data_IF_757066795896
#
_entry.id   IF_757066795896
#
_cell.length_a   1.000
_cell.length_b   1.000
_cell.length_c   1.000
_cell.angle_alpha   90.00
_cell.angle_beta   90.00
_cell.angle_gamma   90.00
#
_symmetry.space_group_name_H-M   'P 1'
#
loop_
_entity.id
_entity.type
_entity.pdbx_description
1 polymer ?
#
# COMPACT_ATOMS: atom_id res chain seq x y z
N UNK A 1 -5.76 20.54 -58.20
CA UNK A 1 -6.29 20.60 -57.18
C UNK A 1 -7.35 20.28 -55.83
N UNK A 2 -6.42 19.21 -54.90
CA UNK A 2 -7.49 18.30 -54.58
C UNK A 2 -7.84 18.60 -53.10
N UNK A 3 -9.26 19.34 -52.95
CA UNK A 3 -10.15 19.68 -52.01
C UNK A 3 -10.38 18.59 -51.07
N UNK A 4 -9.55 18.59 -49.85
CA UNK A 4 -9.46 17.50 -49.02
C UNK A 4 -11.07 18.11 -48.32
N UNK A 5 -11.69 17.07 -48.04
CA UNK A 5 -13.27 17.09 -47.52
C UNK A 5 -12.87 16.88 -46.27
N UNK A 6 -13.11 18.21 -45.25
CA UNK A 6 -12.72 18.21 -44.06
C UNK A 6 -14.03 17.88 -43.45
N UNK A 7 -14.38 16.61 -43.07
CA UNK A 7 -15.64 16.45 -42.25
C UNK A 7 -15.56 16.76 -40.96
N UNK A 8 -16.28 17.89 -40.55
CA UNK A 8 -16.08 18.48 -39.17
C UNK A 8 -17.19 17.46 -38.08
N UNK A 9 -16.48 17.34 -37.02
CA UNK A 9 -17.34 16.31 -35.75
C UNK A 9 -18.34 17.29 -35.17
N UNK A 10 -19.82 16.95 -35.67
CA UNK A 10 -21.19 17.58 -34.65
C UNK A 10 -20.75 17.12 -33.43
N UNK A 11 -21.58 18.40 -32.85
CA UNK A 11 -21.82 18.39 -31.47
C UNK A 11 -22.87 17.67 -30.49
N UNK A 12 -23.74 16.77 -31.21
CA UNK A 12 -24.49 16.08 -31.15
C UNK A 12 -23.52 14.37 -30.78
N UNK A 13 -22.81 13.86 -31.96
CA UNK A 13 -21.75 13.03 -31.73
C UNK A 13 -20.93 13.03 -30.77
N UNK A 14 -20.49 14.29 -29.90
CA UNK A 14 -19.77 14.47 -28.77
C UNK A 14 -20.78 14.36 -27.68
N UNK A 15 -21.81 15.04 -27.73
CA UNK A 15 -22.63 14.53 -26.67
C UNK A 15 -23.61 13.49 -26.15
N UNK A 16 -23.59 12.32 -27.41
CA UNK A 16 -23.79 11.05 -26.54
C UNK A 16 -22.64 10.35 -26.70
N UNK A 17 -21.56 10.68 -26.69
CA UNK A 17 -20.29 9.92 -26.51
C UNK A 17 -19.41 10.59 -24.93
N UNK A 18 -20.00 11.40 -24.62
CA UNK A 18 -20.08 11.86 -23.24
C UNK A 18 -21.18 11.33 -22.63
N UNK A 19 -22.09 11.27 -23.12
CA UNK A 19 -23.29 10.31 -22.02
C UNK A 19 -22.65 9.05 -22.08
N UNK A 20 -22.70 8.36 -22.79
CA UNK A 20 -22.62 7.06 -22.96
C UNK A 20 -21.10 6.63 -21.71
N UNK A 21 -20.72 7.79 -21.75
CA UNK A 21 -18.90 7.15 -21.25
C UNK A 21 -19.45 7.87 -19.41
N UNK A 22 -20.62 8.75 -19.48
CA UNK A 22 -21.27 9.04 -17.83
C UNK A 22 -21.52 7.70 -17.34
N UNK A 23 -22.20 6.85 -18.19
CA UNK A 23 -23.06 6.00 -17.49
C UNK A 23 -22.11 4.95 -17.22
N UNK A 24 -21.17 4.75 -17.99
CA UNK A 24 -19.93 3.68 -17.70
C UNK A 24 -19.11 4.34 -16.55
N UNK A 25 -19.16 5.44 -16.64
CA UNK A 25 -17.99 5.76 -14.99
C UNK A 25 -18.46 5.92 -14.15
N UNK A 26 -20.15 5.71 -14.06
CA UNK A 26 -21.11 5.94 -12.40
C UNK A 26 -20.92 4.86 -12.25
N UNK A 27 -21.24 3.42 -13.05
CA UNK A 27 -20.98 2.34 -12.16
C UNK A 27 -19.62 1.99 -12.55
N UNK A 28 -18.67 2.13 -12.78
CA UNK A 28 -17.42 2.09 -12.82
C UNK A 28 -16.57 2.25 -11.59
N UNK A 29 -16.81 3.52 -11.26
CA UNK A 29 -16.10 4.28 -10.28
C UNK A 29 -16.34 3.66 -8.28
N UNK A 30 -17.16 3.14 -8.29
CA UNK A 30 -17.78 2.32 -7.09
C UNK A 30 -17.01 1.33 -7.24
N UNK A 31 -17.03 0.52 -8.23
CA UNK A 31 -16.40 -0.70 -8.08
C UNK A 31 -14.98 -0.35 -7.81
N UNK A 32 -14.81 0.32 -8.84
CA UNK A 32 -12.93 1.07 -8.72
C UNK A 32 -12.37 0.99 -7.09
N UNK A 33 -13.51 2.38 -6.39
CA UNK A 33 -13.11 2.66 -5.13
C UNK A 33 -12.89 1.36 -4.36
N UNK A 34 -13.75 0.70 -4.39
CA UNK A 34 -13.89 -0.68 -3.69
C UNK A 34 -12.53 -1.82 -3.66
N UNK A 35 -12.33 -1.67 -4.88
CA UNK A 35 -11.16 -2.81 -5.33
C UNK A 35 -9.70 -2.27 -5.33
N UNK A 36 -9.98 -0.91 -4.73
CA UNK A 36 -8.47 -0.02 -4.27
C UNK A 36 -8.39 -0.42 -3.07
N UNK A 37 -9.41 -0.15 -2.16
CA UNK A 37 -9.60 -0.46 -0.49
C UNK A 37 -9.32 -2.17 -0.71
N UNK A 38 -10.14 -2.71 -0.84
CA UNK A 38 -9.13 -4.38 -0.92
C UNK A 38 -7.66 -4.54 -1.30
N UNK A 39 -7.17 -4.09 -2.41
CA UNK A 39 -6.13 -4.12 -2.34
C UNK A 39 -4.80 -3.51 -1.27
N UNK A 40 -5.46 -2.19 -0.87
CA UNK A 40 -4.38 -1.56 0.41
C UNK A 40 -4.62 -2.72 1.71
N UNK A 41 -5.81 -2.83 2.07
CA UNK A 41 -6.17 -4.43 2.75
C UNK A 41 -4.97 -5.45 3.10
N UNK A 42 -4.80 -6.09 1.68
CA UNK A 42 -3.77 -6.69 1.29
C UNK A 42 -2.46 -6.45 1.01
N UNK A 43 -2.14 -5.36 0.93
CA UNK A 43 -0.68 -4.94 1.30
C UNK A 43 -0.52 -4.56 2.39
N UNK A 44 -1.12 -4.14 3.19
CA UNK A 44 -1.22 -4.00 5.07
C UNK A 44 -1.15 -5.53 5.59
N UNK A 45 -2.01 -6.60 4.74
CA UNK A 45 -1.66 -7.81 5.70
C UNK A 45 -0.44 -8.80 5.31
N UNK A 46 -0.05 -7.95 3.47
CA UNK A 46 0.96 -8.31 3.13
C UNK A 46 2.58 -8.03 4.21
N UNK A 47 1.92 -6.39 5.09
CA UNK A 47 3.20 -6.09 5.34
C UNK A 47 3.31 -6.57 7.16
N UNK A 48 2.12 -7.16 7.80
CA UNK A 48 1.93 -7.81 8.94
C UNK A 48 2.66 -9.26 8.72
N UNK A 49 2.26 -9.65 7.81
CA UNK A 49 3.44 -11.06 7.65
C UNK A 49 5.30 -11.00 7.70
N UNK A 50 5.58 -9.98 6.60
CA UNK A 50 6.67 -9.81 6.61
C UNK A 50 7.24 -9.16 7.78
N UNK A 51 6.71 -8.54 8.79
CA UNK A 51 6.70 -8.32 10.17
C UNK A 51 6.90 -9.47 11.21
N UNK A 52 5.76 -10.16 10.99
CA UNK A 52 5.89 -11.49 11.94
C UNK A 52 7.12 -12.54 11.14
N UNK A 53 7.41 -12.63 10.33
CA UNK A 53 8.56 -13.48 9.99
C UNK A 53 10.09 -12.68 10.21
N UNK A 54 9.97 -11.24 10.01
CA UNK A 54 10.98 -10.73 10.39
C UNK A 54 11.11 -10.94 12.50
N UNK A 55 10.56 -11.03 12.84
CA UNK A 55 10.69 -10.96 14.03
C UNK A 55 11.00 -12.01 14.33
N UNK A 56 10.41 -13.23 14.32
CA UNK A 56 10.66 -14.60 14.50
C UNK A 56 12.58 -14.75 13.82
N UNK A 57 13.11 -14.40 12.95
CA UNK A 57 13.98 -14.18 12.74
C UNK A 57 14.97 -13.13 13.47
N UNK A 58 14.56 -12.46 13.92
CA UNK A 58 15.49 -11.28 14.67
C UNK A 58 15.76 -11.77 15.74
N UNK A 59 14.08 -12.60 16.94
CA UNK A 59 14.23 -13.70 18.11
C UNK A 59 15.64 -14.64 17.76
N UNK A 60 15.65 -15.21 16.38
CA UNK A 60 16.74 -16.13 16.49
C UNK A 60 18.09 -16.08 16.31
N UNK A 61 18.02 -14.91 15.93
CA UNK A 61 19.72 -14.18 15.21
C UNK A 61 20.45 -13.72 16.09
N UNK A 62 19.88 -12.82 16.26
CA UNK A 62 20.65 -11.00 17.20
C UNK A 62 19.64 -11.26 18.52
N UNK A 63 18.26 -11.53 18.97
CA UNK A 63 17.42 -10.86 19.46
C UNK A 63 17.53 -11.76 20.67
N UNK A 64 18.39 -12.82 21.30
CA UNK A 64 18.66 -13.10 22.32
C UNK A 64 17.08 -13.86 22.95
N UNK A 65 16.72 -14.62 22.02
CA UNK A 65 14.96 -15.23 22.21
C UNK A 65 13.97 -13.53 23.12
N UNK A 66 14.31 -12.44 22.50
CA UNK A 66 13.55 -11.47 22.61
C UNK A 66 13.20 -11.02 20.90
N UNK A 67 12.44 -10.20 21.12
CA UNK A 67 11.79 -9.60 19.61
C UNK A 67 11.61 -7.65 19.60
N UNK A 68 11.76 -7.33 18.11
CA UNK A 68 12.13 -5.92 17.77
C UNK A 68 11.09 -4.97 18.68
N UNK A 69 11.07 -4.45 19.34
CA UNK A 69 10.57 -3.63 19.83
C UNK A 69 9.67 -2.21 18.99
N UNK A 70 10.35 -1.98 17.89
CA UNK A 70 10.27 -1.14 16.98
C UNK A 70 10.65 -1.39 15.31
N UNK A 71 10.15 -0.61 14.58
CA UNK A 71 10.21 -1.27 12.96
C UNK A 71 11.46 -0.91 12.14
N UNK A 72 12.39 0.15 13.29
CA UNK A 72 14.09 0.32 13.15
C UNK A 72 14.47 -0.90 14.01
N UNK A 73 14.11 -1.41 14.61
CA UNK A 73 15.01 -2.39 15.18
C UNK A 73 14.83 -3.92 14.14
N UNK A 74 13.86 -4.08 13.55
CA UNK A 74 13.63 -5.06 12.31
C UNK A 74 14.78 -4.52 11.08
N UNK A 75 14.50 -3.41 10.63
CA UNK A 75 15.40 -2.82 9.50
C UNK A 75 17.00 -2.71 10.09
N UNK A 76 17.34 -2.56 11.09
CA UNK A 76 18.76 -2.54 11.62
C UNK A 76 19.14 -4.23 11.02
N UNK A 77 20.33 -4.03 10.76
CA UNK A 77 21.31 -5.68 10.06
C UNK A 77 22.10 -6.09 11.42
N UNK A 78 22.16 -7.26 11.34
CA UNK A 78 22.98 -7.88 12.34
C UNK A 78 24.05 -8.03 12.12
N UNK A 79 24.81 -8.25 13.31
CA UNK A 79 26.11 -8.22 13.13
C UNK A 79 26.53 -9.17 12.25
N UNK A 80 27.49 -8.93 11.39
CA UNK A 80 28.03 -9.70 10.19
C UNK A 80 27.14 -9.96 8.75
N UNK A 81 26.29 -9.06 8.78
CA UNK A 81 24.96 -8.87 7.78
C UNK A 81 25.05 -7.50 7.10
N UNK A 82 24.90 -6.92 6.41
CA UNK A 82 24.49 -5.62 5.48
C UNK A 82 22.80 -5.12 5.55
N UNK A 83 22.21 -6.84 5.12
CA UNK A 83 21.09 -6.31 4.88
C UNK A 83 20.10 -6.34 6.30
N UNK A 84 18.98 -6.18 6.92
CA UNK A 84 18.35 -5.84 7.99
C UNK A 84 17.21 -7.01 7.45
N UNK A 85 16.01 -7.34 8.71
CA UNK A 85 14.78 -8.20 8.33
C UNK A 85 14.04 -7.96 7.91
N UNK A 86 13.79 -6.26 7.57
CA UNK A 86 12.94 -6.00 6.70
C UNK A 86 12.92 -5.61 5.77
N UNK A 87 11.88 -5.12 4.85
CA UNK A 87 12.49 -4.53 3.42
C UNK A 87 12.49 -2.87 3.78
N UNK A 88 13.22 -2.09 2.94
CA UNK A 88 13.50 -0.98 3.45
C UNK A 88 12.35 0.56 3.35
N UNK A 89 11.22 0.07 2.87
CA UNK A 89 9.89 0.48 2.68
C UNK A 89 9.09 0.46 4.44
N UNK A 90 9.58 -0.21 5.24
CA UNK A 90 8.95 -0.56 6.87
C UNK A 90 10.43 0.18 7.68
N UNK A 91 11.47 0.84 7.07
CA UNK A 91 12.44 1.02 8.14
C UNK A 91 11.89 2.07 9.62
N UNK A 92 11.02 2.79 9.87
CA UNK A 92 10.66 3.08 11.26
C UNK A 92 9.08 3.50 11.55
N UNK A 93 8.53 3.16 12.60
CA UNK A 93 7.43 3.29 12.96
C UNK A 93 7.19 4.85 12.71
N UNK A 94 5.12 4.74 12.23
CA UNK A 94 4.85 5.66 11.66
C UNK A 94 4.79 5.98 9.81
N UNK A 95 4.95 4.91 9.36
CA UNK A 95 5.73 4.74 8.09
C UNK A 95 4.19 4.09 7.48
N UNK A 96 3.57 5.39 6.51
CA UNK A 96 2.40 4.94 5.76
C UNK A 96 2.56 4.39 4.26
N UNK A 97 1.63 2.31 4.67
CA UNK A 97 1.95 2.03 3.18
C UNK A 97 0.44 1.62 3.14
N UNK A 98 0.17 2.12 1.85
CA UNK A 98 -0.97 1.63 1.21
C UNK A 98 -2.24 2.57 2.19
N UNK A 99 -1.94 3.49 2.30
CA UNK A 99 -3.10 4.09 3.31
C UNK A 99 -3.32 3.57 4.61
N UNK A 100 -2.44 2.83 5.28
CA UNK A 100 -2.60 2.55 6.19
C UNK A 100 -0.77 2.84 7.02
N UNK A 101 -0.77 3.51 8.28
CA UNK A 101 0.57 3.35 9.23
C UNK A 101 0.57 2.32 9.97
N UNK A 102 2.09 1.90 9.81
CA UNK A 102 2.81 0.79 10.18
C UNK A 102 3.31 1.36 11.45
N UNK A 103 3.57 0.16 12.84
CA UNK A 103 4.01 0.23 13.82
C UNK A 103 4.24 -1.10 14.33
N UNK A 104 5.04 -1.57 14.92
CA UNK A 104 5.62 -2.40 16.42
C UNK A 104 5.60 -1.44 17.15
N UNK A 105 5.11 -1.95 18.46
CA UNK A 105 5.17 -1.27 19.75
C UNK A 105 6.19 -2.35 20.85
N UNK A 106 7.04 -1.99 22.09
CA UNK A 106 7.48 -2.49 22.33
C UNK A 106 6.47 -3.18 23.88
N UNK A 107 5.00 -3.42 23.77
CA UNK A 107 4.83 -3.36 25.29
C UNK A 107 2.96 -4.98 24.53
N UNK A 108 2.96 -5.75 25.16
CA UNK A 108 1.75 -5.90 25.03
C UNK A 108 1.32 -7.06 23.51
N UNK A 109 2.28 -6.59 22.56
CA UNK A 109 2.08 -8.00 21.44
C UNK A 109 1.25 -7.98 20.46
N UNK A 110 1.46 -6.08 20.00
CA UNK A 110 0.50 -6.01 18.63
C UNK A 110 1.83 -4.97 17.76
N UNK A 111 1.90 -5.50 16.42
CA UNK A 111 2.36 -4.60 15.53
C UNK A 111 1.08 -4.14 14.86
N UNK A 112 0.77 -2.97 15.10
CA UNK A 112 -0.49 -1.86 15.11
C UNK A 112 -0.43 -1.26 13.29
N UNK A 113 -1.30 -1.95 12.67
CA UNK A 113 -1.45 -1.20 11.53
C UNK A 113 -2.91 -0.38 11.37
N UNK A 114 -3.14 0.85 11.47
CA UNK A 114 -4.11 2.01 11.69
C UNK A 114 -4.39 2.21 10.01
N UNK A 115 -5.48 3.24 9.98
CA UNK A 115 -5.66 3.76 8.78
C UNK A 115 -5.36 5.37 8.95
N UNK A 116 -4.47 5.72 7.53
CA UNK A 116 -4.15 6.62 7.63
C UNK A 116 -4.65 8.10 8.37
N UNK A 117 -6.36 8.27 7.76
CA UNK A 117 -6.67 8.92 8.27
C UNK A 117 -7.55 8.69 9.81
N UNK A 118 -7.23 7.99 10.92
CA UNK A 118 -7.96 7.85 11.62
C UNK A 118 -7.03 8.44 13.04
N UNK A 119 -6.73 9.55 12.52
CA UNK A 119 -6.04 10.56 14.01
C UNK A 119 -6.75 11.41 13.99
#
# INVERSE_FOLDING_TARGET
MKTRNAKGFTLIELLIVVAIIGIIAAIAVPGLLRARMSGNEASAIGSLRAINSAESTYSSSCGGNGYAQTLADLYAAPAGSTAGFISPDLNANGITKSGYVVNVAGDTGAVQILAAGAA
#
